data_IF_429625130040
#
_entry.id   IF_429625130040
#
_cell.length_a   1.000
_cell.length_b   1.000
_cell.length_c   1.000
_cell.angle_alpha   90.00
_cell.angle_beta   90.00
_cell.angle_gamma   90.00
#
_symmetry.space_group_name_H-M   'P 1'
#
loop_
_entity.id
_entity.type
_entity.pdbx_description
1 polymer ?
#
# COMPACT_ATOMS: atom_id res chain seq x y z
N UNK A 1 28.49 45.76 59.00
CA UNK A 1 26.92 45.08 59.51
C UNK A 1 26.26 46.11 57.99
N UNK A 2 26.25 45.01 56.56
CA UNK A 2 25.41 44.22 56.70
C UNK A 2 25.44 43.07 55.39
N UNK A 3 25.95 41.51 55.77
CA UNK A 3 25.41 40.38 54.82
C UNK A 3 23.97 40.48 53.94
N UNK A 4 24.04 40.43 52.83
CA UNK A 4 22.84 40.04 52.54
C UNK A 4 22.95 39.21 51.79
N UNK A 5 22.19 37.68 51.96
CA UNK A 5 21.90 36.28 51.95
C UNK A 5 21.63 35.98 50.53
N UNK A 6 22.20 34.59 50.09
CA UNK A 6 21.92 33.45 49.21
C UNK A 6 20.23 33.01 49.57
N UNK A 7 19.31 32.38 49.04
CA UNK A 7 18.37 31.94 49.02
C UNK A 7 17.26 31.80 48.08
N UNK A 8 16.70 30.31 47.06
CA UNK A 8 15.79 30.24 46.90
C UNK A 8 16.07 30.21 45.02
N UNK A 9 16.41 29.66 44.45
CA UNK A 9 15.66 27.76 44.34
C UNK A 9 14.56 27.62 44.11
N UNK A 10 14.51 26.76 42.43
CA UNK A 10 13.68 26.19 42.01
C UNK A 10 12.56 26.70 41.12
N UNK A 11 12.58 27.67 39.77
CA UNK A 11 11.52 27.35 39.41
C UNK A 11 11.64 25.91 38.20
N UNK A 12 11.20 24.93 38.90
CA UNK A 12 10.12 23.64 37.82
C UNK A 12 9.53 24.06 37.09
N UNK A 13 10.41 23.99 35.71
CA UNK A 13 9.96 24.46 34.41
C UNK A 13 9.35 22.77 34.19
N UNK A 14 8.39 22.29 34.83
CA UNK A 14 7.78 21.22 34.85
C UNK A 14 6.66 21.73 33.03
N UNK A 15 7.33 21.67 32.10
CA UNK A 15 6.35 22.14 30.90
C UNK A 15 6.85 19.93 30.04
N UNK A 16 5.83 19.28 31.15
CA UNK A 16 5.59 18.35 30.43
C UNK A 16 4.39 18.46 29.35
N UNK A 17 5.32 18.39 28.75
CA UNK A 17 4.83 18.32 26.80
C UNK A 17 4.22 17.21 26.75
N UNK A 18 2.94 16.89 27.27
CA UNK A 18 1.54 15.99 27.37
C UNK A 18 1.29 16.56 26.20
N UNK A 19 2.01 15.55 24.53
CA UNK A 19 1.05 15.20 23.89
C UNK A 19 0.50 13.92 23.69
N UNK A 20 -0.12 13.90 24.54
CA UNK A 20 -0.94 12.57 24.21
C UNK A 20 -2.99 13.28 23.99
N UNK A 21 -2.53 14.25 22.95
CA UNK A 21 -3.97 14.51 22.36
C UNK A 21 -3.56 13.53 20.80
N UNK A 22 -4.09 12.21 21.41
CA UNK A 22 -4.67 11.51 20.47
C UNK A 22 -6.22 11.90 20.79
N UNK A 23 -6.70 12.57 19.68
CA UNK A 23 -7.60 12.06 18.50
C UNK A 23 -8.55 13.31 17.69
N UNK A 24 -8.07 14.77 17.84
CA UNK A 24 -9.58 15.35 17.17
C UNK A 24 -9.01 15.55 15.86
N UNK A 25 -8.01 15.21 15.51
CA UNK A 25 -7.28 15.34 13.13
C UNK A 25 -7.65 14.04 13.21
N UNK A 26 -7.68 12.97 13.61
CA UNK A 26 -7.99 11.55 13.01
C UNK A 26 -9.57 11.75 13.12
N UNK A 27 -10.18 11.98 13.40
CA UNK A 27 -11.75 11.93 13.79
C UNK A 27 -12.36 12.96 12.38
N UNK A 28 -12.00 13.91 12.49
CA UNK A 28 -11.71 14.94 11.26
C UNK A 28 -11.19 14.46 10.25
N UNK A 29 -10.32 13.93 9.77
CA UNK A 29 -10.04 13.35 8.39
C UNK A 29 -10.79 12.08 8.51
N UNK A 30 -11.34 11.21 9.32
CA UNK A 30 -12.23 10.34 9.24
C UNK A 30 -13.72 11.05 8.62
N UNK A 31 -13.82 11.87 9.58
CA UNK A 31 -15.58 12.45 9.07
C UNK A 31 -16.07 12.95 7.84
N UNK A 32 -14.41 13.60 7.27
CA UNK A 32 -14.21 14.23 5.76
C UNK A 32 -13.80 13.38 4.83
N UNK A 33 -13.20 12.09 4.92
CA UNK A 33 -13.63 10.66 4.49
C UNK A 33 -15.12 10.03 3.89
N UNK A 34 -15.46 9.99 5.42
CA UNK A 34 -16.96 9.43 5.12
C UNK A 34 -18.21 10.36 4.45
N UNK A 35 -17.91 11.94 4.59
CA UNK A 35 -18.55 12.90 3.69
C UNK A 35 -18.21 13.15 2.59
N UNK A 36 -16.64 12.75 2.15
CA UNK A 36 -16.39 12.47 0.51
C UNK A 36 -16.54 10.98 -0.44
N UNK A 37 -16.72 10.08 0.52
CA UNK A 37 -17.37 8.62 -0.19
C UNK A 37 -19.07 8.85 -0.49
N UNK A 38 -19.62 9.51 0.66
CA UNK A 38 -20.88 9.57 0.44
C UNK A 38 -21.57 10.36 -0.96
N UNK A 39 -20.37 11.45 -1.51
CA UNK A 39 -20.83 12.38 -2.04
C UNK A 39 -20.11 11.31 -3.34
N UNK A 40 -19.15 10.90 -3.44
CA UNK A 40 -18.63 9.73 -4.64
C UNK A 40 -19.43 8.78 -5.23
N UNK A 41 -19.98 8.44 -4.34
CA UNK A 41 -20.86 6.92 -4.40
C UNK A 41 -22.15 6.89 -5.33
N UNK A 42 -22.49 8.44 -5.65
CA UNK A 42 -23.61 9.18 -6.32
C UNK A 42 -23.39 9.52 -7.78
N UNK A 43 -21.94 9.32 -7.48
CA UNK A 43 -22.00 9.54 -9.43
C UNK A 43 -21.74 8.43 -10.00
N UNK A 44 -21.36 6.87 -9.34
CA UNK A 44 -21.22 6.23 -10.21
C UNK A 44 -22.58 5.31 -10.33
N UNK A 45 -23.65 5.52 -9.74
CA UNK A 45 -25.05 4.99 -10.04
C UNK A 45 -25.70 5.59 -11.24
N UNK A 46 -24.91 6.81 -11.46
CA UNK A 46 -25.64 7.54 -12.95
C UNK A 46 -24.90 7.07 -14.31
N UNK A 47 -23.84 6.43 -14.27
CA UNK A 47 -23.03 6.07 -15.44
C UNK A 47 -23.40 4.62 -15.84
N UNK A 48 -23.77 4.08 -14.76
CA UNK A 48 -24.07 2.14 -15.33
C UNK A 48 -25.20 1.93 -15.61
N UNK A 49 -26.66 2.80 -15.71
CA UNK A 49 -27.66 2.61 -16.84
C UNK A 49 -27.22 2.95 -18.39
N UNK A 50 -25.93 3.96 -18.46
CA UNK A 50 -25.89 4.20 -20.06
C UNK A 50 -25.18 3.17 -20.70
N UNK A 51 -24.42 2.27 -19.76
CA UNK A 51 -23.66 0.99 -20.21
C UNK A 51 -24.71 -0.60 -20.95
N UNK A 52 -25.38 -0.29 -19.94
CA UNK A 52 -26.48 -1.79 -19.93
C UNK A 52 -27.50 -1.56 -21.31
N UNK A 53 -27.82 -0.91 -22.12
CA UNK A 53 -28.38 -0.97 -23.83
C UNK A 53 -27.81 -1.68 -24.39
N UNK A 54 -26.77 -1.71 -25.14
CA UNK A 54 -25.81 -1.98 -26.31
C UNK A 54 -25.40 -3.37 -26.51
N UNK A 55 -25.58 -4.72 -25.68
CA UNK A 55 -25.42 -6.05 -25.66
C UNK A 55 -26.26 -6.88 -26.16
N UNK A 56 -27.19 -6.18 -26.41
CA UNK A 56 -27.81 -7.81 -27.33
C UNK A 56 -28.14 -6.96 -29.17
N UNK A 57 -27.00 -7.38 -29.52
CA UNK A 57 -27.37 -7.70 -31.37
C UNK A 57 -26.18 -8.89 -31.42
N UNK A 58 -26.01 -9.76 -31.63
CA UNK A 58 -26.10 -10.91 -32.88
C UNK A 58 -24.41 -10.62 -33.03
N UNK A 59 -23.85 -12.17 -32.93
CA UNK A 59 -24.18 -13.03 -33.99
C UNK A 59 -23.38 -14.09 -33.78
N UNK A 60 -23.47 -15.31 -34.22
CA UNK A 60 -23.15 -16.63 -34.58
C UNK A 60 -21.77 -16.99 -35.10
N UNK A 61 -21.62 -17.84 -33.97
CA UNK A 61 -20.11 -18.25 -35.17
C UNK A 61 -20.22 -19.79 -35.35
N UNK A 62 -20.21 -20.16 -36.52
CA UNK A 62 -20.40 -21.16 -37.63
C UNK A 62 -18.95 -21.95 -37.37
N UNK A 63 -19.53 -23.54 -37.09
CA UNK A 63 -18.28 -24.27 -37.44
C UNK A 63 -18.18 -24.42 -38.94
N UNK A 64 -16.65 -24.57 -39.33
CA UNK A 64 -16.22 -25.14 -40.32
C UNK A 64 -14.82 -25.82 -40.53
N UNK A 65 -14.62 -27.09 -40.97
CA UNK A 65 -13.53 -27.97 -40.87
C UNK A 65 -12.52 -28.28 -41.28
N UNK A 66 -11.20 -28.57 -40.78
CA UNK A 66 -10.22 -29.42 -41.65
C UNK A 66 -9.50 -28.65 -42.57
N UNK A 67 -7.72 -28.16 -41.68
CA UNK A 67 -7.21 -28.08 -43.46
C UNK A 67 -6.05 -27.80 -42.73
N UNK A 68 -4.89 -28.91 -42.90
CA UNK A 68 -3.76 -28.82 -42.37
C UNK A 68 -2.91 -28.17 -43.82
N UNK A 69 -1.66 -27.09 -43.63
CA UNK A 69 -0.51 -27.01 -44.14
C UNK A 69 0.51 -26.36 -43.54
N UNK A 70 1.67 -26.27 -43.94
CA UNK A 70 2.54 -26.45 -42.87
C UNK A 70 3.64 -25.23 -43.31
N UNK A 71 4.22 -24.77 -42.91
CA UNK A 71 5.38 -23.82 -42.74
C UNK A 71 6.11 -23.11 -43.59
N UNK A 72 6.03 -21.56 -43.29
CA UNK A 72 6.99 -20.27 -43.31
C UNK A 72 7.43 -20.04 -42.08
N UNK A 73 8.99 -20.61 -42.21
CA UNK A 73 9.70 -20.20 -41.01
C UNK A 73 10.35 -18.30 -41.04
N UNK A 74 9.11 -17.51 -40.82
CA UNK A 74 9.26 -16.10 -40.48
C UNK A 74 10.58 -15.75 -39.19
N UNK A 75 11.39 -15.87 -40.02
CA UNK A 75 12.74 -15.04 -39.59
C UNK A 75 13.03 -14.17 -38.39
N UNK A 76 13.91 -15.15 -37.56
CA UNK A 76 14.66 -15.55 -36.19
C UNK A 76 15.35 -14.31 -35.51
N UNK A 77 14.20 -13.01 -35.32
CA UNK A 77 15.06 -11.96 -34.56
C UNK A 77 14.11 -11.30 -33.71
N UNK A 78 13.44 -11.67 -32.70
CA UNK A 78 12.53 -10.71 -31.76
C UNK A 78 10.95 -11.39 -31.79
N UNK A 79 11.15 -12.56 -31.81
CA UNK A 79 9.69 -13.20 -31.01
C UNK A 79 10.14 -13.16 -29.30
N UNK A 80 9.99 -12.55 -28.96
CA UNK A 80 9.96 -12.30 -27.19
C UNK A 80 8.92 -12.92 -26.74
N UNK A 81 9.57 -14.31 -26.64
CA UNK A 81 8.44 -15.34 -26.13
C UNK A 81 7.96 -15.06 -24.72
N UNK A 82 6.50 -14.92 -25.07
CA UNK A 82 5.62 -13.97 -23.98
C UNK A 82 5.90 -14.62 -22.86
N UNK A 83 6.29 -14.18 -22.11
CA UNK A 83 6.56 -15.17 -20.48
C UNK A 83 5.06 -15.79 -19.90
N UNK A 84 4.98 -17.19 -20.15
CA UNK A 84 3.79 -17.40 -19.84
C UNK A 84 3.59 -17.51 -18.18
N UNK A 85 2.34 -17.16 -17.97
CA UNK A 85 2.39 -17.67 -15.64
C UNK A 85 1.62 -18.54 -15.80
N UNK A 86 1.77 -19.24 -14.98
CA UNK A 86 0.54 -20.07 -14.45
C UNK A 86 -0.31 -19.53 -13.30
N UNK A 87 -1.62 -20.08 -13.42
CA UNK A 87 -2.46 -20.27 -12.31
C UNK A 87 -1.79 -20.07 -10.88
N UNK A 88 -2.10 -19.29 -9.83
CA UNK A 88 -1.17 -19.31 -9.05
C UNK A 88 0.49 -18.14 -8.95
N UNK A 89 0.65 -17.99 -9.81
CA UNK A 89 1.81 -17.16 -10.12
C UNK A 89 1.26 -15.44 -9.54
N UNK A 90 1.85 -14.68 -9.03
CA UNK A 90 1.47 -13.18 -8.98
C UNK A 90 -0.32 -13.48 -8.26
N UNK A 91 -0.41 -14.23 -7.17
CA UNK A 91 -2.21 -14.01 -7.23
C UNK A 91 -2.65 -12.92 -5.85
N UNK A 92 -1.52 -11.78 -5.60
CA UNK A 92 -1.75 -10.68 -5.08
C UNK A 92 -1.56 -9.42 -6.06
N UNK A 93 -1.62 -9.78 -7.34
CA UNK A 93 -1.94 -8.60 -8.39
C UNK A 93 -3.26 -9.20 -9.40
N UNK A 94 -3.68 -7.70 -9.32
CA UNK A 94 -5.02 -7.61 -10.21
C UNK A 94 -5.00 -6.71 -11.33
N UNK A 95 -4.92 -7.38 -13.04
CA UNK A 95 -4.91 -5.87 -13.99
C UNK A 95 -6.26 -5.43 -13.65
N UNK A 96 -6.41 -4.21 -14.24
CA UNK A 96 -7.27 -3.35 -14.26
C UNK A 96 -7.60 -3.47 -15.92
N UNK A 97 -8.15 -3.74 -16.82
CA UNK A 97 -8.22 -3.60 -17.79
C UNK A 97 -9.68 -3.25 -18.41
N UNK A 98 -9.46 -2.62 -20.13
CA UNK A 98 -10.38 -1.78 -20.80
C UNK A 98 -10.79 -0.62 -20.51
N UNK A 99 -9.97 0.25 -19.86
CA UNK A 99 -9.71 1.59 -19.21
C UNK A 99 -10.12 2.61 -20.09
N UNK A 100 -10.93 2.98 -19.97
CA UNK A 100 -11.54 4.48 -20.98
C UNK A 100 -10.46 5.50 -20.80
N UNK A 101 -10.29 6.84 -21.99
CA UNK A 101 -8.87 8.04 -21.82
C UNK A 101 -9.72 8.63 -20.14
N UNK A 102 -10.73 8.83 -19.92
CA UNK A 102 -10.94 9.53 -19.22
C UNK A 102 -11.11 8.93 -17.76
N UNK A 103 -10.64 7.56 -17.38
CA UNK A 103 -10.27 7.62 -15.86
C UNK A 103 -9.11 7.39 -15.72
N UNK A 104 -9.24 7.82 -14.11
CA UNK A 104 -7.88 8.53 -13.74
C UNK A 104 -7.81 7.43 -12.82
N UNK A 105 -6.22 7.49 -12.01
CA UNK A 105 -5.49 6.82 -10.92
C UNK A 105 -6.74 6.70 -9.87
N UNK A 106 -7.21 8.58 -9.15
CA UNK A 106 -8.11 8.94 -8.65
C UNK A 106 -9.68 7.95 -8.29
N UNK A 107 -10.09 7.58 -9.46
CA UNK A 107 -11.27 6.66 -9.65
C UNK A 107 -11.06 5.38 -9.39
N UNK A 108 -9.91 4.64 -10.05
CA UNK A 108 -9.26 3.64 -9.72
C UNK A 108 -8.93 3.01 -8.05
N UNK A 109 -8.72 4.42 -7.41
CA UNK A 109 -7.97 4.16 -5.94
C UNK A 109 -8.84 4.39 -5.01
N UNK A 110 -10.04 5.02 -5.56
CA UNK A 110 -11.18 5.41 -4.70
C UNK A 110 -12.39 4.38 -4.82
N UNK A 111 -12.15 3.29 -5.72
CA UNK A 111 -12.82 1.96 -5.80
C UNK A 111 -12.27 1.07 -4.96
N UNK A 112 -11.12 0.98 -5.18
CA UNK A 112 -9.67 -0.08 -4.22
C UNK A 112 -10.56 0.04 -2.76
N UNK A 113 -10.03 1.47 -2.06
CA UNK A 113 -10.18 1.82 -1.05
C UNK A 113 -11.50 1.55 -0.69
N UNK A 114 -12.28 1.87 -1.46
CA UNK A 114 -14.11 1.49 -0.65
C UNK A 114 -14.03 -0.09 -0.94
N UNK A 115 -13.72 -0.48 -1.40
CA UNK A 115 -13.67 -2.22 -1.35
C UNK A 115 -12.76 -2.84 -0.08
N UNK A 116 -11.67 -2.35 0.04
CA UNK A 116 -10.53 -2.81 0.84
C UNK A 116 -10.77 -2.54 2.39
N UNK A 117 -11.51 -0.99 2.38
CA UNK A 117 -10.98 -0.17 3.90
C UNK A 117 -9.82 -0.21 3.96
N UNK A 118 -9.95 -0.09 5.50
CA UNK A 118 -8.74 0.76 6.38
C UNK A 118 -7.73 -0.91 6.56
N UNK A 119 -6.98 -1.17 5.08
CA UNK A 119 -5.88 -1.50 5.24
C UNK A 119 -4.58 -1.02 5.62
N UNK A 120 -3.46 -1.80 6.30
CA UNK A 120 -2.31 -1.64 7.09
C UNK A 120 -1.53 -1.26 5.29
N UNK A 121 -1.65 -1.87 4.82
CA UNK A 121 -0.88 -1.42 3.37
C UNK A 121 -1.28 -1.22 1.84
N UNK A 122 -1.92 -0.14 1.73
CA UNK A 122 -2.63 0.58 0.51
C UNK A 122 -2.19 -0.41 -0.21
N UNK A 123 -3.37 -1.21 -1.49
CA UNK A 123 -2.55 -1.48 -3.06
C UNK A 123 -1.83 -0.09 -3.25
N UNK A 124 -0.76 -0.77 -3.99
CA UNK A 124 -0.23 -0.09 -5.45
C UNK A 124 -0.95 0.10 -6.56
N UNK A 125 -1.37 1.25 -7.09
CA UNK A 125 -1.64 1.15 -8.23
C UNK A 125 -0.32 1.67 -9.18
N UNK A 126 -0.14 0.57 -10.94
CA UNK A 126 0.81 0.83 -11.60
C UNK A 126 -0.13 0.94 -12.97
N UNK A 127 -0.06 2.05 -13.69
CA UNK A 127 -0.23 2.20 -15.21
C UNK A 127 0.79 1.33 -15.63
N UNK A 128 0.78 0.58 -16.82
CA UNK A 128 0.90 -0.19 -18.12
C UNK A 128 0.64 0.75 -19.17
N UNK A 129 -0.21 1.05 -19.53
CA UNK A 129 -0.81 1.46 -20.68
C UNK A 129 -2.02 2.50 -20.72
N UNK A 130 -2.62 3.15 -21.74
CA UNK A 130 -3.99 3.99 -21.28
C UNK A 130 -5.44 3.36 -21.12
N UNK A 131 -4.98 1.67 -21.28
CA UNK A 131 -6.56 1.15 -21.23
C UNK A 131 -5.73 -0.46 -20.35
N UNK A 132 -4.51 -0.19 -19.59
CA UNK A 132 -4.06 -1.26 -18.43
C UNK A 132 -3.77 -0.81 -17.04
N UNK A 133 -4.40 -0.89 -15.99
CA UNK A 133 -3.57 -1.02 -15.09
C UNK A 133 -3.15 -1.83 -13.73
N UNK A 134 -2.49 -2.43 -13.25
CA UNK A 134 -2.07 -3.07 -12.10
C UNK A 134 -2.32 -2.84 -11.18
N UNK A 135 -2.99 -3.56 -9.69
CA UNK A 135 -3.38 -3.91 -8.54
C UNK A 135 -2.84 -4.24 -7.99
N UNK A 136 -1.62 -4.24 -7.03
CA UNK A 136 -0.79 -4.58 -6.43
C UNK A 136 -0.93 -4.66 -4.89
N UNK A 137 -1.93 -5.72 -4.25
CA UNK A 137 -1.77 -6.11 -3.28
C UNK A 137 -0.84 -6.84 -2.19
N UNK A 138 -1.21 -6.06 -0.42
CA UNK A 138 0.21 -6.68 -0.03
C UNK A 138 -0.35 -8.54 0.30
N UNK A 139 -1.52 -8.75 -0.05
CA UNK A 139 -2.14 -10.17 -0.02
C UNK A 139 -2.91 -10.75 -1.50
N UNK A 140 -3.03 -12.13 -1.24
CA UNK A 140 -3.79 -12.76 -2.19
C UNK A 140 -5.34 -12.89 -1.86
N UNK A 141 -5.76 -12.50 -0.25
CA UNK A 141 -7.20 -12.54 0.36
C UNK A 141 -7.36 -10.97 -0.76
N UNK A 142 -7.27 -9.70 -0.10
CA UNK A 142 -7.11 -8.56 -0.73
C UNK A 142 -6.96 -8.98 -2.16
N UNK A 143 -6.37 -8.98 -2.87
CA UNK A 143 -6.51 -9.02 -4.39
C UNK A 143 -8.02 -9.63 -4.94
N UNK A 144 -8.22 -10.68 -4.22
CA UNK A 144 -9.26 -11.88 -4.06
C UNK A 144 -10.92 -10.84 -3.78
N UNK A 145 -10.67 -10.24 -2.73
CA UNK A 145 -12.04 -9.41 -2.69
C UNK A 145 -11.57 -8.19 -3.62
N UNK A 146 -10.89 -7.68 -4.14
CA UNK A 146 -10.86 -6.61 -4.89
C UNK A 146 -11.67 -7.45 -6.74
N UNK A 147 -11.31 -8.89 -7.37
CA UNK A 147 -11.84 -9.60 -7.70
C UNK A 147 -12.89 -10.19 -8.24
N UNK A 148 -13.24 -9.93 -6.37
CA UNK A 148 -14.97 -10.23 -6.36
C UNK A 148 -16.18 -9.47 -6.23
N UNK A 149 -15.83 -8.37 -5.55
CA UNK A 149 -16.98 -7.08 -5.64
C UNK A 149 -16.20 -5.62 -6.11
N UNK A 150 -15.05 -5.54 -7.07
CA UNK A 150 -14.75 -4.69 -7.77
C UNK A 150 -15.05 -4.58 -9.20
N UNK A 151 -15.51 -6.21 -9.66
CA UNK A 151 -16.04 -6.61 -10.76
C UNK A 151 -17.66 -5.39 -11.14
N UNK A 152 -17.75 -5.02 -10.72
CA UNK A 152 -19.45 -4.21 -10.76
C UNK A 152 -18.71 -2.73 -11.49
N UNK A 153 -17.85 -2.07 -10.81
CA UNK A 153 -17.38 -1.02 -11.38
C UNK A 153 -16.16 -1.29 -12.67
N UNK A 154 -15.24 -2.09 -12.33
CA UNK A 154 -14.24 -1.87 -13.33
C UNK A 154 -13.68 -3.22 -13.74
N UNK A 155 -13.58 -3.57 -15.08
CA UNK A 155 -13.40 -4.69 -15.84
C UNK A 155 -11.73 -5.51 -15.06
N UNK A 156 -12.37 -6.70 -14.37
CA UNK A 156 -11.04 -7.23 -13.28
C UNK A 156 -10.54 -8.61 -14.04
N UNK A 157 -9.21 -8.66 -14.06
CA UNK A 157 -8.82 -10.28 -13.89
C UNK A 157 -7.58 -10.56 -13.25
N UNK A 158 -7.06 -11.63 -12.77
CA UNK A 158 -5.85 -12.22 -12.45
C UNK A 158 -4.80 -11.84 -12.91
N UNK A 159 -3.54 -12.11 -12.59
CA UNK A 159 -2.22 -11.70 -13.45
C UNK A 159 -1.74 -12.62 -14.18
N UNK A 160 -2.00 -14.08 -13.94
CA UNK A 160 -2.28 -15.07 -15.31
C UNK A 160 -2.80 -15.01 -16.22
N UNK A 161 -3.87 -14.49 -16.46
CA UNK A 161 -4.58 -13.91 -17.67
C UNK A 161 -4.39 -12.36 -17.77
N UNK A 162 -3.59 -11.84 -17.31
CA UNK A 162 -3.28 -10.25 -17.79
C UNK A 162 -2.60 -9.90 -18.93
N UNK A 163 -2.77 -8.79 -19.60
CA UNK A 163 -2.25 -8.47 -20.98
C UNK A 163 -0.80 -8.86 -21.34
N UNK A 164 -0.29 -9.07 -22.39
CA UNK A 164 1.02 -8.96 -22.49
C UNK A 164 2.23 -7.61 -22.53
N UNK A 165 1.59 -6.61 -22.48
CA UNK A 165 1.98 -5.09 -21.25
C UNK A 165 2.20 -5.70 -19.66
N UNK A 166 1.32 -6.07 -19.30
CA UNK A 166 1.64 -6.52 -17.85
C UNK A 166 2.25 -7.40 -17.25
N UNK A 167 2.41 -8.53 -18.32
CA UNK A 167 3.25 -9.89 -18.01
C UNK A 167 4.85 -9.67 -18.15
N UNK A 168 4.89 -8.28 -19.08
CA UNK A 168 6.55 -8.13 -19.76
C UNK A 168 7.35 -6.92 -18.60
N UNK A 169 6.12 -6.27 -17.91
CA UNK A 169 6.74 -5.81 -16.56
C UNK A 169 7.91 -6.24 -15.49
N UNK A 170 9.03 -6.28 -15.22
CA UNK A 170 10.02 -6.40 -14.39
C UNK A 170 9.41 -7.57 -12.69
N UNK A 171 10.04 -8.60 -12.86
CA UNK A 171 9.53 -8.86 -11.22
C UNK A 171 9.76 -7.81 -10.04
N UNK A 172 10.62 -6.84 -10.00
CA UNK A 172 10.90 -5.96 -9.49
C UNK A 172 9.56 -4.80 -9.43
N UNK A 173 9.04 -4.88 -10.46
CA UNK A 173 7.67 -3.87 -10.47
C UNK A 173 6.50 -4.08 -10.02
N UNK A 174 6.43 -5.79 -9.52
CA UNK A 174 5.37 -6.99 -9.02
C UNK A 174 5.59 -6.97 -7.91
N UNK A 175 6.37 -6.53 -7.23
CA UNK A 175 6.35 -6.54 -5.55
C UNK A 175 5.83 -5.86 -4.80
N UNK A 176 5.19 -6.56 -3.46
CA UNK A 176 3.95 -6.54 -3.03
C UNK A 176 4.53 -4.85 -2.40
N UNK A 177 3.52 -3.88 -1.97
CA UNK A 177 3.65 -3.34 -1.40
C UNK A 177 4.36 -3.55 0.12
N UNK A 178 5.69 -2.55 0.56
CA UNK A 178 6.55 -3.40 2.03
C UNK A 178 6.62 -1.94 2.98
N UNK A 179 6.17 -2.46 4.46
CA UNK A 179 6.13 -0.95 4.97
C UNK A 179 7.36 -0.40 5.16
N UNK A 180 7.13 0.74 4.81
CA UNK A 180 8.39 1.13 5.90
C UNK A 180 8.96 1.34 7.07
N UNK A 181 10.45 1.54 6.81
CA UNK A 181 11.15 0.56 7.52
C UNK A 181 10.74 1.70 8.79
N UNK A 182 10.38 1.22 9.77
CA UNK A 182 10.25 2.04 11.16
C UNK A 182 11.78 2.96 12.09
N UNK A 183 11.94 4.09 11.27
CA UNK A 183 13.24 4.62 11.67
C UNK A 183 12.20 5.99 13.05
N UNK A 184 13.13 6.14 13.84
CA UNK A 184 12.50 7.18 15.03
C UNK A 184 13.34 8.12 14.85
N UNK A 185 12.16 9.57 14.71
CA UNK A 185 12.37 11.18 14.13
C UNK A 185 14.04 11.04 14.82
N UNK A 186 14.50 10.91 15.89
CA UNK A 186 15.78 10.55 16.68
C UNK A 186 16.76 10.24 15.70
N UNK A 187 16.40 9.14 15.25
CA UNK A 187 17.84 8.31 14.66
C UNK A 187 17.96 8.85 13.10
N UNK A 188 16.75 9.32 12.54
CA UNK A 188 16.63 10.10 11.22
C UNK A 188 17.37 11.23 11.42
N UNK A 189 17.06 11.96 12.52
CA UNK A 189 17.92 13.33 12.72
C UNK A 189 19.67 12.82 12.82
N UNK A 190 20.04 12.03 13.21
CA UNK A 190 21.29 11.84 13.47
C UNK A 190 22.13 11.88 12.30
N UNK A 191 21.31 10.36 11.71
CA UNK A 191 21.58 10.13 10.10
C UNK A 191 21.55 11.27 8.68
N UNK A 192 20.45 11.83 9.19
CA UNK A 192 20.75 13.14 8.22
C UNK A 192 21.82 14.31 8.54
N UNK A 193 22.08 14.73 9.81
CA UNK A 193 23.05 15.80 10.53
C UNK A 193 24.23 14.82 9.91
N UNK A 194 24.64 13.96 10.33
CA UNK A 194 25.93 13.39 9.43
C UNK A 194 26.10 13.07 7.88
N UNK A 195 24.68 13.02 7.17
CA UNK A 195 24.82 13.19 5.81
C UNK A 195 25.50 14.58 5.54
N UNK A 196 24.71 15.26 5.93
CA UNK A 196 24.32 16.47 5.34
C UNK A 196 25.85 17.59 6.25
N UNK A 197 26.67 17.12 7.41
CA UNK A 197 27.51 17.50 7.88
C UNK A 197 26.64 18.55 9.07
N UNK A 198 25.64 18.61 9.28
CA UNK A 198 24.38 19.73 9.95
C UNK A 198 24.27 19.29 11.08
N UNK A 199 25.39 19.44 12.41
CA UNK A 199 25.33 19.13 13.73
C UNK A 199 23.60 19.60 14.60
N UNK A 200 23.35 20.79 13.66
CA UNK A 200 22.23 21.13 14.15
C UNK A 200 20.72 20.52 14.51
N UNK A 201 20.94 19.24 13.48
CA UNK A 201 19.64 18.36 13.27
C UNK A 201 19.88 17.31 14.48
N UNK A 202 21.18 17.62 15.20
CA UNK A 202 21.36 15.80 16.47
C UNK A 202 20.82 16.59 17.69
N UNK A 203 20.24 16.23 18.19
CA UNK A 203 19.68 15.95 19.66
C UNK A 203 20.21 14.92 20.52
N UNK A 204 21.17 15.53 21.61
CA UNK A 204 22.06 14.26 22.08
C UNK A 204 20.96 14.12 23.57
N UNK A 205 19.98 14.47 23.92
CA UNK A 205 19.20 14.36 25.28
C UNK A 205 18.32 13.30 24.20
N UNK A 206 17.30 13.37 23.32
CA UNK A 206 16.63 12.58 22.94
C UNK A 206 17.42 11.65 21.91
N UNK A 207 18.73 11.17 22.12
CA UNK A 207 19.33 10.03 22.12
C UNK A 207 19.56 9.23 22.76
N UNK A 208 19.79 9.74 23.87
CA UNK A 208 20.15 9.50 25.57
C UNK A 208 18.88 8.34 25.71
N UNK A 209 17.81 9.29 25.77
CA UNK A 209 16.45 8.78 26.63
C UNK A 209 16.08 7.88 25.21
N UNK A 210 16.26 7.93 24.21
CA UNK A 210 15.68 6.22 23.24
C UNK A 210 16.84 5.60 23.58
N UNK A 211 18.53 5.66 24.13
CA UNK A 211 18.98 4.73 24.28
C UNK A 211 18.34 4.10 25.59
N UNK A 212 18.12 4.87 26.75
CA UNK A 212 17.43 4.13 28.08
C UNK A 212 16.47 3.44 28.03
N UNK A 213 15.77 4.01 26.77
CA UNK A 213 14.40 3.81 26.77
C UNK A 213 14.96 2.02 26.17
N UNK A 214 15.22 1.48 25.19
CA UNK A 214 16.00 0.92 24.72
C UNK A 214 16.78 -0.61 26.02
N UNK A 215 17.08 -0.03 26.70
CA UNK A 215 17.79 -0.46 27.80
C UNK A 215 16.84 -0.99 28.65
N UNK A 216 16.35 0.15 29.35
CA UNK A 216 14.56 -0.49 30.06
C UNK A 216 14.32 -1.87 29.01
N UNK A 217 13.62 -1.69 27.73
CA UNK A 217 13.03 -3.19 27.16
C UNK A 217 13.48 -4.39 27.04
N UNK A 218 15.38 -4.46 26.76
CA UNK A 218 15.49 -5.42 26.71
C UNK A 218 15.82 -6.13 28.28
N UNK A 219 16.45 -5.23 29.15
CA UNK A 219 15.91 -5.81 30.92
C UNK A 219 14.97 -6.34 31.05
N UNK A 220 13.86 -5.91 30.87
CA UNK A 220 12.63 -5.87 30.94
C UNK A 220 12.06 -7.42 30.25
N UNK A 221 12.61 -7.37 28.91
CA UNK A 221 12.20 -9.11 28.15
C UNK A 221 12.92 -9.59 28.57
N UNK A 222 14.15 -10.07 29.22
CA UNK A 222 15.34 -10.52 29.86
C UNK A 222 14.44 -11.59 31.05
N UNK A 223 14.08 -10.22 31.76
CA UNK A 223 13.45 -10.36 32.83
C UNK A 223 12.35 -11.57 32.93
N UNK A 224 11.29 -11.28 31.94
CA UNK A 224 10.22 -11.90 32.09
C UNK A 224 10.67 -13.50 31.21
N UNK A 225 11.61 -13.14 30.32
CA UNK A 225 11.99 -14.74 30.05
C UNK A 225 12.00 -15.48 31.14
N UNK A 226 13.28 -15.37 31.88
CA UNK A 226 14.03 -16.07 33.21
C UNK A 226 12.75 -16.18 34.11
N UNK A 227 11.24 -15.57 34.13
CA UNK A 227 10.38 -16.10 34.85
C UNK A 227 9.58 -16.86 34.18
N UNK A 228 9.57 -17.19 33.19
CA UNK A 228 9.00 -17.99 32.33
C UNK A 228 9.90 -19.39 32.30
N UNK A 229 10.86 -19.08 32.04
CA UNK A 229 11.72 -20.33 32.16
C UNK A 229 11.35 -21.13 33.78
N UNK A 230 11.52 -20.38 34.37
CA UNK A 230 11.36 -20.47 35.97
C UNK A 230 9.83 -21.27 36.34
N UNK A 231 8.77 -21.19 35.49
CA UNK A 231 7.46 -21.15 36.04
C UNK A 231 7.59 -23.24 34.96
N UNK A 232 8.49 -23.32 33.47
CA UNK A 232 8.52 -24.39 33.59
C UNK A 232 9.91 -25.61 33.60
N UNK A 233 10.16 -25.25 35.08
CA UNK A 233 11.43 -26.21 35.31
C UNK A 233 10.57 -26.86 36.32
N UNK A 234 9.36 -26.69 37.20
CA UNK A 234 8.58 -26.96 38.12
C UNK A 234 8.25 -28.42 37.35
#
# INVERSE_FOLDING_TARGET
MHRNNRMGDSQSDSDVDDWEDKDDWEIDVANKAKELTKVNCSLIQNNTISISKDLNNKNQINLVDEGAYNNEPVNSLSRRIAKKYKEGDYVYIVEVYDLTPDIKTGDIECCIDAICGDVKLKPVLKWVDDRHALVICDSHHTATKILTQGREVFNLRPFWEASDGSRSLSPNELEPPKPRPKTTTVVAKRILGHHLGRRDLRDKAAEEDLAMRRRQAREQKEASQKANDALWED
#
